data_IF_510534491264
#
_entry.id   IF_510534491264
#
_cell.length_a   1.000
_cell.length_b   1.000
_cell.length_c   1.000
_cell.angle_alpha   90.00
_cell.angle_beta   90.00
_cell.angle_gamma   90.00
#
_symmetry.space_group_name_H-M   'P 1'
#
loop_
_entity.id
_entity.type
_entity.pdbx_description
1 polymer ?
#
# COMPACT_ATOMS: atom_id res chain seq x y z
N UNK A 1 -7.45 8.15 39.22
CA UNK A 1 -7.82 7.07 38.20
C UNK A 1 -8.58 5.85 38.85
N UNK A 2 -9.70 5.65 37.91
CA UNK A 2 -9.99 4.44 37.97
C UNK A 2 -9.83 3.08 37.72
N UNK A 3 -9.91 2.23 37.50
CA UNK A 3 -9.39 0.76 36.67
C UNK A 3 -9.20 1.02 35.43
N UNK A 4 -10.66 1.76 34.78
CA UNK A 4 -10.96 1.53 32.81
C UNK A 4 -10.06 2.50 33.10
N UNK A 5 -10.09 4.05 33.44
CA UNK A 5 -8.83 4.52 33.24
C UNK A 5 -7.34 3.85 32.97
N UNK A 6 -6.80 3.45 34.19
CA UNK A 6 -5.15 2.53 34.70
C UNK A 6 -5.38 1.54 33.00
N UNK A 7 -6.34 1.25 32.76
CA UNK A 7 -6.73 -0.15 31.70
C UNK A 7 -5.48 0.36 30.28
N UNK A 8 -6.75 1.80 30.21
CA UNK A 8 -5.85 2.45 28.92
C UNK A 8 -4.48 3.12 28.69
N UNK A 9 -3.53 2.84 30.26
CA UNK A 9 -2.35 2.44 30.10
C UNK A 9 -1.52 1.41 30.31
N UNK A 10 -2.07 0.76 30.21
CA UNK A 10 -1.34 -0.85 29.76
C UNK A 10 -1.22 -1.52 28.43
N UNK A 11 -0.15 -1.51 27.81
CA UNK A 11 -0.59 -2.08 26.34
C UNK A 11 0.32 -3.23 26.20
N UNK A 12 0.25 -3.99 25.36
CA UNK A 12 0.88 -5.02 24.54
C UNK A 12 1.41 -4.77 23.46
N UNK A 13 2.82 -4.56 23.74
CA UNK A 13 3.96 -4.20 22.44
C UNK A 13 4.51 -5.10 21.64
N UNK A 14 4.09 -6.15 21.91
CA UNK A 14 4.94 -8.08 21.38
C UNK A 14 3.75 -8.40 20.52
N UNK A 15 2.26 -7.63 20.20
CA UNK A 15 1.53 -8.73 19.47
C UNK A 15 1.94 -7.77 17.96
N UNK A 16 3.06 -7.29 17.21
CA UNK A 16 3.22 -6.60 16.41
C UNK A 16 3.88 -8.03 15.36
N UNK A 17 3.26 -8.59 14.28
CA UNK A 17 3.97 -9.36 13.54
C UNK A 17 4.46 -8.86 11.77
N UNK A 18 4.36 -7.48 11.70
CA UNK A 18 4.96 -7.15 10.64
C UNK A 18 4.96 -5.60 10.33
N UNK A 19 5.75 -5.27 9.38
CA UNK A 19 5.80 -3.56 9.20
C UNK A 19 4.52 -2.84 8.91
N UNK A 20 3.70 -3.65 7.83
CA UNK A 20 2.22 -3.21 7.96
C UNK A 20 1.43 -2.52 9.03
N UNK A 21 1.76 -3.47 10.43
CA UNK A 21 0.83 -2.92 11.61
C UNK A 21 1.65 -2.12 12.23
N UNK A 22 2.73 -1.87 12.08
CA UNK A 22 3.53 -0.47 12.91
C UNK A 22 3.46 0.39 11.66
N UNK A 23 3.34 0.06 10.29
CA UNK A 23 2.79 1.30 9.42
C UNK A 23 1.12 1.89 10.35
N UNK A 24 0.30 1.19 10.10
CA UNK A 24 -1.15 1.48 11.07
C UNK A 24 -0.92 2.62 12.35
N UNK A 25 -0.20 2.08 13.28
CA UNK A 25 0.39 2.78 14.00
C UNK A 25 1.00 4.19 14.03
N UNK A 26 1.68 3.85 13.38
CA UNK A 26 2.69 5.49 12.99
C UNK A 26 1.40 6.49 12.14
N UNK A 27 0.37 5.85 11.17
CA UNK A 27 -0.56 6.42 10.58
C UNK A 27 -1.59 6.93 11.36
N UNK A 28 -2.12 6.38 12.52
CA UNK A 28 -2.66 6.58 13.99
C UNK A 28 -2.55 7.93 14.48
N UNK A 29 -1.05 7.70 14.58
CA UNK A 29 -0.08 8.59 15.64
C UNK A 29 0.26 10.46 14.95
N UNK A 30 -0.02 9.84 13.87
CA UNK A 30 0.13 11.03 13.17
C UNK A 30 -1.01 11.45 12.98
N UNK A 31 -1.93 10.78 12.68
CA UNK A 31 -3.59 11.32 12.48
C UNK A 31 -3.98 12.17 14.12
N UNK A 32 -3.74 11.18 14.71
CA UNK A 32 -3.74 11.67 16.29
C UNK A 32 -3.44 13.29 16.75
N UNK A 33 -1.73 13.38 16.42
CA UNK A 33 -1.38 14.93 16.36
C UNK A 33 -2.09 15.51 15.49
N UNK A 34 -2.54 15.74 14.62
CA UNK A 34 -3.74 16.71 13.75
C UNK A 34 -4.88 17.07 14.58
N UNK A 35 -5.50 15.68 15.13
CA UNK A 35 -6.35 16.10 16.04
C UNK A 35 -6.66 16.65 17.28
N UNK A 36 -5.35 15.81 17.92
CA UNK A 36 -5.31 16.42 19.07
C UNK A 36 -4.46 17.68 19.61
N UNK A 37 -3.45 17.78 18.80
CA UNK A 37 -2.49 18.88 19.58
C UNK A 37 -2.93 20.39 19.40
N UNK A 38 -3.69 20.74 17.58
CA UNK A 38 -4.19 21.74 17.95
C UNK A 38 -5.50 22.22 18.95
N UNK A 39 -5.73 21.57 19.42
CA UNK A 39 -6.58 22.08 20.61
C UNK A 39 -6.02 22.29 21.58
N UNK A 40 -4.66 22.37 21.71
CA UNK A 40 -4.06 22.85 22.58
C UNK A 40 -3.59 24.39 22.74
N UNK A 41 -2.47 24.74 23.44
CA UNK A 41 -2.00 26.26 23.31
C UNK A 41 -0.77 26.47 22.52
N UNK A 42 -0.37 25.08 22.22
CA UNK A 42 0.91 25.07 21.91
C UNK A 42 0.83 25.15 20.17
N UNK A 43 2.48 25.70 19.67
CA UNK A 43 2.57 25.22 18.57
C UNK A 43 3.52 24.17 17.87
N UNK A 44 3.31 23.93 16.81
CA UNK A 44 3.57 22.92 16.01
C UNK A 44 5.52 22.78 16.29
N UNK A 45 5.58 23.66 16.11
CA UNK A 45 6.87 24.61 16.18
C UNK A 45 7.90 23.66 17.54
N UNK A 46 7.33 23.25 18.44
CA UNK A 46 7.41 22.73 20.04
C UNK A 46 7.93 20.86 19.61
N UNK A 47 6.91 20.21 18.31
CA UNK A 47 7.11 18.86 18.14
C UNK A 47 7.18 18.67 16.71
N UNK A 48 7.92 20.27 16.01
CA UNK A 48 7.85 19.87 14.89
C UNK A 48 8.72 18.38 14.18
N UNK A 49 10.23 18.61 14.26
CA UNK A 49 10.97 17.22 13.98
C UNK A 49 10.73 15.73 14.64
N UNK A 50 9.66 15.64 15.73
CA UNK A 50 9.32 14.13 15.75
C UNK A 50 7.64 14.17 15.02
N UNK A 51 7.06 15.04 14.69
CA UNK A 51 6.14 14.85 14.06
C UNK A 51 6.38 14.55 12.40
N UNK A 52 7.63 14.85 11.38
CA UNK A 52 7.93 14.79 10.36
C UNK A 52 8.80 13.78 10.66
N UNK A 53 9.24 13.36 11.67
CA UNK A 53 9.56 11.81 12.08
C UNK A 53 8.97 10.59 11.74
N UNK A 54 7.64 10.93 12.30
CA UNK A 54 6.51 9.95 12.64
C UNK A 54 5.82 9.54 11.39
N UNK A 55 5.40 10.98 10.17
CA UNK A 55 5.48 10.50 8.98
C UNK A 55 6.40 10.11 8.13
N UNK A 56 7.38 10.31 8.30
CA UNK A 56 8.79 9.93 7.55
C UNK A 56 8.29 8.00 7.23
N UNK A 57 8.77 7.74 8.77
CA UNK A 57 8.45 6.70 9.11
C UNK A 57 7.47 5.77 8.75
N UNK A 58 5.95 6.51 8.77
CA UNK A 58 5.15 6.29 8.46
C UNK A 58 5.28 5.49 6.51
N UNK A 59 5.49 6.32 6.10
CA UNK A 59 5.53 5.88 4.48
C UNK A 59 6.91 5.34 3.99
N UNK A 60 8.01 5.15 4.88
CA UNK A 60 8.86 4.58 4.89
C UNK A 60 8.70 2.94 4.44
N UNK A 61 7.62 2.55 6.37
CA UNK A 61 7.39 1.14 6.36
C UNK A 61 6.31 0.92 5.35
N UNK A 62 5.57 1.61 4.73
CA UNK A 62 4.33 1.23 3.75
C UNK A 62 4.82 1.05 2.80
N UNK A 63 5.71 1.87 1.71
CA UNK A 63 6.62 1.48 1.00
C UNK A 63 7.31 0.24 1.11
N UNK A 64 8.26 -0.15 1.79
CA UNK A 64 8.69 -1.22 2.41
C UNK A 64 7.80 -2.64 1.58
N UNK A 65 6.69 -2.56 2.87
CA UNK A 65 6.04 -3.66 2.91
C UNK A 65 5.13 -3.81 1.10
N UNK A 66 4.68 -2.48 0.15
CA UNK A 66 4.04 -2.74 -0.77
C UNK A 66 4.87 -3.20 -2.19
N UNK A 67 6.60 -3.04 -1.79
CA UNK A 67 7.66 -3.47 -2.65
C UNK A 67 7.86 -4.92 -2.33
N UNK A 68 7.50 -5.25 -1.23
CA UNK A 68 8.06 -7.02 -0.98
C UNK A 68 6.36 -7.70 -1.56
N UNK A 69 5.35 -7.06 -1.20
CA UNK A 69 3.88 -7.20 -2.28
C UNK A 69 4.20 -7.26 -3.86
N UNK A 70 4.34 -6.52 -4.63
CA UNK A 70 4.20 -6.25 -5.89
C UNK A 70 5.88 -7.61 -5.94
N UNK A 71 6.65 -7.91 -5.45
CA UNK A 71 7.63 -8.46 -5.98
C UNK A 71 7.73 -9.72 -5.61
N UNK A 72 6.51 -9.87 -5.04
CA UNK A 72 6.18 -11.79 -4.80
C UNK A 72 5.79 -12.20 -6.13
N UNK A 73 5.09 -11.03 -6.86
CA UNK A 73 4.46 -11.51 -8.04
C UNK A 73 4.73 -11.35 -9.28
N UNK A 74 5.85 -11.00 -9.54
CA UNK A 74 6.85 -10.47 -10.84
C UNK A 74 8.07 -10.80 -10.74
N UNK A 75 8.54 -11.64 -9.91
CA UNK A 75 9.64 -12.26 -9.34
C UNK A 75 10.84 -12.17 -9.82
N UNK A 76 11.15 -11.01 -9.89
CA UNK A 76 12.26 -10.23 -10.26
C UNK A 76 13.56 -9.96 -9.34
N UNK A 77 14.37 -10.62 -9.33
CA UNK A 77 16.29 -10.86 -8.25
C UNK A 77 16.35 -9.03 -8.59
N UNK A 78 16.18 -8.46 -9.88
CA UNK A 78 16.87 -7.41 -9.52
C UNK A 78 15.68 -6.16 -8.80
N UNK A 79 16.27 -5.08 -7.87
CA UNK A 79 15.86 -4.04 -7.53
C UNK A 79 15.92 -3.20 -8.33
N UNK A 80 15.49 -2.27 -8.90
CA UNK A 80 16.01 -0.98 -9.83
C UNK A 80 16.79 -0.22 -9.26
N UNK A 81 16.53 0.45 -7.61
CA UNK A 81 16.82 1.51 -7.08
C UNK A 81 18.23 0.88 -6.04
N UNK A 82 18.10 -0.63 -5.75
CA UNK A 82 19.00 -1.14 -4.66
C UNK A 82 19.51 -2.29 -5.28
N UNK A 83 20.91 -2.75 -5.02
CA UNK A 83 21.91 -3.58 -4.97
C UNK A 83 21.01 -5.32 -4.70
N UNK A 84 20.34 -4.71 -3.62
CA UNK A 84 19.81 -6.12 -2.98
C UNK A 84 18.88 -5.80 -1.92
N UNK A 85 18.23 -7.06 -1.16
CA UNK A 85 16.98 -6.59 0.08
C UNK A 85 17.28 -6.33 0.58
N UNK A 86 18.34 -6.81 1.26
CA UNK A 86 19.07 -5.80 2.22
C UNK A 86 19.18 -4.71 2.70
N UNK A 87 19.70 -3.71 1.78
CA UNK A 87 19.83 -2.63 1.46
C UNK A 87 19.09 -1.91 1.34
N UNK A 88 17.34 -1.93 0.40
CA UNK A 88 16.24 -1.43 0.53
C UNK A 88 15.22 -2.01 2.10
N UNK A 89 15.77 -2.86 2.53
CA UNK A 89 14.85 -2.88 4.05
C UNK A 89 15.94 -2.01 5.21
N UNK A 90 17.14 -1.76 4.58
CA UNK A 90 17.99 -0.82 5.93
C UNK A 90 17.61 0.44 5.05
N UNK A 91 17.45 1.02 3.99
CA UNK A 91 17.08 2.21 3.14
C UNK A 91 16.01 2.96 4.20
N UNK A 92 16.46 4.53 4.55
CA UNK A 92 15.96 5.47 4.89
C UNK A 92 15.75 6.36 3.56
N UNK A 93 16.00 5.87 2.50
CA UNK A 93 16.16 7.15 1.85
C UNK A 93 14.58 6.68 0.46
N UNK A 94 13.61 7.63 1.23
CA UNK A 94 12.28 8.13 0.70
C UNK A 94 12.50 8.08 -0.88
N UNK A 95 13.64 8.59 -1.37
CA UNK A 95 13.07 8.79 -2.77
C UNK A 95 13.08 7.60 -3.60
N UNK A 96 14.17 7.04 -3.29
CA UNK A 96 14.78 5.44 -3.98
C UNK A 96 13.98 4.68 -3.62
N UNK A 97 13.10 4.39 -2.41
CA UNK A 97 12.45 3.75 -2.10
C UNK A 97 10.86 4.06 -3.38
N UNK A 98 10.50 5.26 -3.43
CA UNK A 98 9.11 5.74 -3.75
C UNK A 98 9.34 5.29 -5.28
N UNK A 99 10.43 5.46 -6.05
CA UNK A 99 10.91 4.57 -7.38
C UNK A 99 10.95 3.92 -7.45
N UNK A 100 11.62 2.53 -6.74
CA UNK A 100 11.11 1.48 -6.58
C UNK A 100 9.84 0.58 -6.53
N UNK A 101 9.34 1.02 -5.69
CA UNK A 101 7.44 1.26 -5.66
C UNK A 101 7.10 1.79 -6.54
N UNK A 102 7.17 2.29 -7.71
CA UNK A 102 6.56 2.77 -8.62
C UNK A 102 7.52 1.59 -9.96
N UNK A 103 8.09 1.33 -9.71
CA UNK A 103 8.98 0.34 -10.72
C UNK A 103 7.79 -1.17 -10.61
N UNK A 104 7.78 -1.28 -9.07
CA UNK A 104 7.15 -2.55 -8.83
C UNK A 104 5.73 -2.72 -8.75
N UNK A 105 4.88 -1.52 -9.13
CA UNK A 105 3.46 -1.37 -9.43
C UNK A 105 3.38 -1.33 -10.66
N UNK A 106 4.00 -0.84 -11.94
CA UNK A 106 4.32 -0.83 -12.90
C UNK A 106 4.67 -1.92 -14.09
N UNK A 107 5.39 -2.78 -13.21
CA UNK A 107 6.24 -4.03 -13.82
C UNK A 107 5.32 -5.19 -13.55
N UNK A 108 4.40 -4.99 -12.53
CA UNK A 108 3.28 -6.16 -12.42
C UNK A 108 1.94 -5.36 -12.86
N UNK A 109 1.46 -4.41 -12.62
CA UNK A 109 0.52 -3.91 -13.72
C UNK A 109 0.89 -4.15 -15.23
N UNK A 110 1.76 -4.28 -15.59
CA UNK A 110 1.83 -4.60 -17.14
C UNK A 110 2.08 -6.13 -17.00
N UNK A 111 3.14 -6.96 -16.57
CA UNK A 111 2.10 -8.71 -16.67
C UNK A 111 1.33 -9.30 -16.53
N UNK A 112 0.09 -8.49 -15.26
CA UNK A 112 -0.76 -8.86 -15.44
C UNK A 112 -1.94 -7.89 -16.50
N UNK A 113 -1.60 -7.21 -17.49
CA UNK A 113 -2.21 -6.53 -18.39
C UNK A 113 -4.15 -5.71 -17.82
N UNK A 114 -3.50 -5.55 -16.57
CA UNK A 114 -4.50 -4.66 -15.52
C UNK A 114 -5.25 -3.11 -15.75
N UNK A 115 -6.19 -2.86 -15.24
CA UNK A 115 -6.80 -1.71 -16.65
C UNK A 115 -5.80 -0.30 -16.36
N UNK A 116 -6.16 0.62 -17.50
CA UNK A 116 -5.98 1.29 -18.06
C UNK A 116 -6.02 2.63 -16.73
N UNK A 117 -7.07 3.01 -16.49
CA UNK A 117 -7.43 3.26 -15.21
C UNK A 117 -6.98 3.11 -14.15
N UNK A 118 -6.58 2.06 -13.50
CA UNK A 118 -5.87 1.20 -11.94
C UNK A 118 -4.31 2.32 -12.52
N UNK A 119 -3.54 3.00 -13.36
CA UNK A 119 -2.72 2.83 -13.62
C UNK A 119 -2.42 4.35 -13.63
N UNK A 120 -3.94 5.08 -14.21
CA UNK A 120 -4.08 6.53 -14.50
C UNK A 120 -4.55 6.87 -12.66
N UNK A 121 -5.56 5.84 -12.25
CA UNK A 121 -5.56 6.64 -10.50
C UNK A 121 -4.03 6.43 -9.49
N UNK A 122 -2.92 5.77 -9.74
CA UNK A 122 -1.87 5.72 -9.18
C UNK A 122 -1.36 6.55 -9.69
N UNK A 123 -1.18 6.61 -10.80
CA UNK A 123 0.00 8.26 -11.36
C UNK A 123 -0.52 9.33 -10.36
N UNK A 124 -2.17 9.55 -10.51
CA UNK A 124 -2.23 10.94 -9.57
C UNK A 124 -2.17 10.39 -8.07
N UNK A 125 -2.29 10.28 -7.75
CA UNK A 125 -1.53 9.64 -6.26
C UNK A 125 -0.26 9.81 -5.73
N UNK A 126 0.44 9.07 -6.65
CA UNK A 126 1.93 9.21 -7.00
C UNK A 126 2.60 10.21 -7.14
N UNK A 127 1.97 11.27 -7.97
CA UNK A 127 2.32 12.98 -8.07
C UNK A 127 2.31 13.30 -6.67
N UNK A 128 0.95 13.29 -5.82
CA UNK A 128 1.15 13.98 -4.25
C UNK A 128 2.16 13.59 -3.50
N UNK A 129 2.40 12.72 -3.62
CA UNK A 129 3.52 11.66 -2.93
C UNK A 129 5.00 12.10 -3.57
N UNK A 130 4.71 12.38 -4.56
CA UNK A 130 6.61 13.41 -4.97
C UNK A 130 7.03 14.44 -4.37
N UNK A 131 5.25 15.52 -4.71
CA UNK A 131 5.45 16.77 -3.92
C UNK A 131 5.64 16.55 -2.18
N UNK A 132 5.19 15.52 -1.62
CA UNK A 132 5.36 15.20 0.09
C UNK A 132 6.87 14.92 0.26
N UNK A 133 7.47 13.79 -0.72
CA UNK A 133 8.84 14.07 -0.35
C UNK A 133 9.83 15.17 -0.86
N UNK A 134 9.57 16.28 -1.64
CA UNK A 134 9.80 17.66 -1.89
C UNK A 134 9.28 18.63 -0.69
N UNK A 135 8.93 18.55 -0.26
CA UNK A 135 8.27 19.07 0.94
C UNK A 135 9.33 18.72 2.11
N UNK A 136 9.69 17.46 2.55
CA UNK A 136 10.28 16.85 3.71
C UNK A 136 11.80 17.14 3.34
N UNK A 137 12.31 17.24 2.00
CA UNK A 137 13.29 17.37 0.99
C UNK A 137 14.71 16.63 2.25
N UNK A 138 14.11 15.63 3.06
CA UNK A 138 14.93 14.68 3.58
C UNK A 138 14.11 13.46 3.86
N UNK A 139 15.20 12.45 4.84
CA UNK A 139 15.37 10.98 4.82
C UNK A 139 14.46 10.72 5.84
N UNK A 140 14.28 9.80 6.19
CA UNK A 140 12.76 9.77 7.82
C UNK A 140 14.10 9.83 9.07
N UNK A 141 15.34 8.94 8.82
CA UNK A 141 16.40 9.11 9.61
C UNK A 141 17.03 10.38 10.37
N UNK A 142 16.66 11.61 9.34
CA UNK A 142 17.17 12.87 9.61
C UNK A 142 17.03 13.76 10.60
N UNK A 143 15.05 13.24 10.68
CA UNK A 143 14.28 14.04 11.79
C UNK A 143 14.71 13.58 13.16
N UNK A 144 15.68 12.71 13.47
CA UNK A 144 15.79 11.99 14.66
C UNK A 144 17.26 12.90 15.65
N UNK A 145 17.88 13.26 14.70
CA UNK A 145 19.18 14.04 15.38
C UNK A 145 18.88 15.12 14.81
N UNK A 146 20.25 16.30 15.75
CA UNK A 146 20.41 17.73 15.50
C UNK A 146 21.44 17.87 14.24
N UNK A 147 22.12 16.49 13.90
CA UNK A 147 22.93 16.54 13.14
C UNK A 147 22.96 15.23 12.41
N UNK A 148 23.30 15.12 10.84
CA UNK A 148 23.95 13.89 10.34
C UNK A 148 25.16 13.70 10.48
N UNK A 149 25.73 12.62 11.02
CA UNK A 149 27.34 12.00 11.34
C UNK A 149 27.39 11.18 10.08
N UNK A 150 28.97 11.02 9.50
CA UNK A 150 29.30 10.17 8.95
C UNK A 150 29.65 8.75 9.38
N UNK A 151 29.60 7.95 9.13
CA UNK A 151 30.48 6.32 9.60
C UNK A 151 31.94 6.47 10.15
N UNK A 152 31.98 7.79 9.99
CA UNK A 152 33.51 7.58 10.56
C UNK A 152 33.39 9.02 11.77
N UNK A 153 32.46 9.59 12.49
CA UNK A 153 31.88 10.63 13.42
C UNK A 153 32.10 12.11 13.05
N UNK A 154 32.11 12.22 11.71
CA UNK A 154 32.38 13.67 11.01
C UNK A 154 30.92 14.23 10.99
N UNK A 155 30.76 15.49 10.84
CA UNK A 155 29.34 15.93 10.71
C UNK A 155 29.25 16.65 9.60
N UNK A 156 28.40 15.90 8.39
CA UNK A 156 28.41 15.57 7.33
C UNK A 156 27.47 17.10 7.33
N UNK A 157 26.18 17.51 7.52
CA UNK A 157 25.06 18.15 7.53
C UNK A 157 24.11 18.69 8.58
N UNK A 158 23.62 19.83 9.20
CA UNK A 158 22.37 19.35 9.62
C UNK A 158 21.30 19.28 9.08
N UNK A 159 20.36 18.50 10.00
CA UNK A 159 19.61 17.50 9.99
C UNK A 159 18.09 18.26 9.22
N UNK A 160 17.93 19.68 9.25
CA UNK A 160 16.80 20.94 8.81
C UNK A 160 17.66 22.02 8.96
N UNK A 161 17.71 22.95 8.06
CA UNK A 161 18.35 24.42 8.07
C UNK A 161 17.01 24.65 9.31
N UNK A 162 17.95 25.74 9.84
CA UNK A 162 17.05 26.58 10.99
C UNK A 162 16.39 27.45 10.85
N UNK A 163 16.35 27.95 9.20
CA UNK A 163 15.04 28.78 8.69
C UNK A 163 14.09 27.93 8.03
N UNK A 164 14.06 26.71 7.38
CA UNK A 164 13.15 26.28 7.11
C UNK A 164 11.08 26.53 7.77
N UNK A 165 10.52 26.90 6.89
CA UNK A 165 9.40 26.79 7.29
C UNK A 165 8.51 25.79 6.32
N UNK A 166 7.90 24.72 7.55
CA UNK A 166 6.95 23.90 6.76
C UNK A 166 5.77 23.95 7.44
N UNK A 167 4.58 24.11 6.61
CA UNK A 167 3.26 24.30 6.34
C UNK A 167 2.51 22.74 6.36
N UNK A 168 2.24 22.63 7.92
CA UNK A 168 1.93 21.17 8.44
C UNK A 168 0.78 21.01 8.30
N UNK A 169 -0.33 21.49 7.43
CA UNK A 169 -1.33 21.57 7.51
C UNK A 169 -1.04 20.99 5.97
N UNK A 170 -0.42 21.69 4.85
CA UNK A 170 0.06 21.21 3.57
C UNK A 170 0.25 19.53 3.49
N UNK A 171 1.18 19.74 4.39
CA UNK A 171 1.73 17.86 4.68
C UNK A 171 0.71 16.88 5.22
N UNK A 172 -0.41 17.18 5.79
CA UNK A 172 -1.41 16.46 6.20
C UNK A 172 -1.79 16.04 5.14
N UNK A 173 -2.41 17.32 4.62
CA UNK A 173 -3.55 17.40 2.83
C UNK A 173 -2.66 16.03 1.78
N UNK A 174 -1.18 16.11 1.65
CA UNK A 174 -0.57 15.48 0.71
C UNK A 174 -0.13 13.70 1.29
N UNK A 175 -0.10 14.02 2.96
CA UNK A 175 -0.13 12.74 3.76
C UNK A 175 -1.45 11.56 3.42
N UNK A 176 -2.70 12.45 3.41
CA UNK A 176 -3.75 12.11 3.49
C UNK A 176 -4.07 10.86 1.89
N UNK A 177 -3.19 11.72 0.72
CA UNK A 177 -3.15 11.41 -0.51
C UNK A 177 -2.44 10.08 -0.45
N UNK A 178 -1.24 9.86 -0.23
CA UNK A 178 -0.29 9.29 0.19
C UNK A 178 -0.83 7.95 0.95
N UNK A 179 -1.61 7.77 1.66
CA UNK A 179 -2.31 6.65 2.41
C UNK A 179 -3.29 6.31 1.42
N UNK A 180 -3.70 7.15 0.95
CA UNK A 180 -4.58 6.21 0.02
C UNK A 180 -3.84 5.95 -1.27
N UNK A 181 -3.13 6.35 -1.68
CA UNK A 181 -1.64 5.31 -2.37
C UNK A 181 -1.59 4.04 -2.11
N UNK A 182 -0.61 3.70 -0.91
CA UNK A 182 -0.14 2.94 -0.27
C UNK A 182 -1.21 1.68 0.02
N UNK A 183 -2.61 2.08 0.30
CA UNK A 183 -3.51 1.11 0.52
C UNK A 183 -4.27 0.76 -0.80
N UNK A 184 -4.20 1.79 -1.68
CA UNK A 184 -5.02 1.50 -3.36
C UNK A 184 -4.11 0.61 -3.80
N UNK A 185 -2.93 0.88 -3.72
CA UNK A 185 -1.93 0.44 -4.91
C UNK A 185 -1.94 -1.20 -5.13
N UNK A 186 -2.05 -1.93 -3.89
CA UNK A 186 -1.78 -3.48 -3.77
C UNK A 186 -3.31 -3.95 -4.23
N UNK A 187 -4.42 -3.02 -3.32
CA UNK A 187 -5.91 -3.24 -3.89
C UNK A 187 -6.10 -3.30 -5.30
N UNK A 188 -5.87 -1.94 -6.14
CA UNK A 188 -6.10 -1.89 -7.27
C UNK A 188 -5.46 -3.21 -8.19
N UNK A 189 -4.51 -4.02 -7.96
CA UNK A 189 -4.45 -4.73 -8.69
C UNK A 189 -4.59 -6.48 -7.91
N UNK A 190 -5.11 -6.50 -6.83
CA UNK A 190 -5.40 -7.64 -5.92
C UNK A 190 -5.94 -9.04 -6.27
N UNK A 191 -6.91 -8.63 -6.89
CA UNK A 191 -8.04 -9.20 -8.38
C UNK A 191 -7.28 -10.06 -8.74
N UNK A 192 -6.20 -9.33 -9.66
CA UNK A 192 -5.06 -10.15 -10.70
C UNK A 192 -3.98 -11.23 -10.15
N UNK A 193 -3.47 -10.18 -8.69
CA UNK A 193 -2.54 -11.02 -8.03
C UNK A 193 -3.31 -12.32 -6.92
N UNK A 194 -4.51 -12.24 -6.97
CA UNK A 194 -5.61 -13.65 -6.02
C UNK A 194 -5.63 -14.77 -7.40
N UNK A 195 -5.83 -14.22 -8.89
CA UNK A 195 -5.93 -15.23 -9.84
C UNK A 195 -4.83 -15.85 -9.71
N UNK A 196 -3.12 -15.32 -9.91
CA UNK A 196 -1.99 -15.99 -9.88
C UNK A 196 -1.81 -16.83 -8.57
N UNK A 197 -2.59 -16.20 -7.74
CA UNK A 197 -2.26 -17.18 -6.20
C UNK A 197 -3.11 -18.70 -6.53
N UNK A 198 -4.11 -18.45 -6.86
CA UNK A 198 -5.47 -19.48 -7.32
C UNK A 198 -4.22 -20.71 -8.62
N UNK A 199 -4.15 -19.91 -9.78
CA UNK A 199 -2.99 -20.70 -10.39
C UNK A 199 -2.13 -21.57 -10.24
N UNK A 200 -1.46 -20.93 -8.89
CA UNK A 200 -0.35 -21.40 -8.32
C UNK A 200 -0.99 -23.11 -7.29
N UNK A 201 -1.83 -22.47 -7.29
CA UNK A 201 -2.34 -23.41 -5.87
C UNK A 201 -3.42 -24.69 -7.03
N UNK A 202 -3.60 -24.19 -8.19
CA UNK A 202 -4.15 -25.56 -9.57
C UNK A 202 -3.56 -25.36 -10.31
N UNK A 203 -2.49 -25.77 -10.13
CA UNK A 203 -1.84 -25.99 -11.70
C UNK A 203 -1.96 -26.60 -13.23
N UNK A 204 -3.37 -27.73 -12.96
CA UNK A 204 -4.74 -28.12 -13.85
C UNK A 204 -5.09 -27.27 -14.45
N UNK A 205 -4.82 -25.63 -13.89
CA UNK A 205 -5.92 -24.51 -14.54
C UNK A 205 -4.77 -23.26 -15.37
N UNK A 206 -4.51 -23.54 -16.75
CA UNK A 206 -3.96 -23.20 -17.22
C UNK A 206 -3.66 -21.81 -18.07
N UNK A 207 -5.39 -21.98 -18.65
CA UNK A 207 -6.33 -20.84 -19.24
C UNK A 207 -6.79 -19.62 -18.85
N UNK A 208 -6.73 -18.93 -19.58
CA UNK A 208 -7.33 -17.73 -19.33
C UNK A 208 -6.61 -16.28 -18.78
N UNK A 209 -7.74 -15.00 -18.39
CA UNK A 209 -7.08 -13.77 -17.39
C UNK A 209 -8.54 -13.89 -16.85
N UNK A 210 -7.91 -14.72 -15.68
CA UNK A 210 -8.72 -14.46 -14.75
C UNK A 210 -8.57 -13.07 -13.39
N UNK A 211 -9.78 -13.05 -12.71
CA UNK A 211 -9.66 -12.07 -11.86
C UNK A 211 -10.41 -12.93 -10.24
N UNK A 212 -10.02 -12.34 -9.61
CA UNK A 212 -10.97 -12.63 -8.13
C UNK A 212 -11.90 -11.75 -7.70
N UNK A 213 -13.25 -12.23 -8.38
CA UNK A 213 -14.03 -11.66 -8.30
C UNK A 213 -15.07 -11.13 -6.42
N UNK A 214 -14.79 -12.21 -5.84
CA UNK A 214 -15.05 -12.03 -4.56
C UNK A 214 -14.55 -13.11 -3.40
N UNK A 215 -14.10 -12.98 -2.60
CA UNK A 215 -14.29 -14.40 -1.33
C UNK A 215 -15.71 -14.81 -1.30
N UNK A 216 -15.70 -16.14 -1.13
CA UNK A 216 -16.69 -17.04 -0.50
C UNK A 216 -16.82 -16.92 0.64
N UNK A 217 -17.46 -15.36 1.60
CA UNK A 217 -17.59 -15.92 2.91
C UNK A 217 -18.43 -17.11 3.35
N UNK A 218 -18.62 -17.71 4.88
CA UNK A 218 -18.99 -19.18 5.08
C UNK A 218 -20.69 -19.12 5.05
N UNK A 219 -21.25 -17.90 4.71
CA UNK A 219 -23.15 -18.10 4.60
C UNK A 219 -23.12 -17.13 3.25
N UNK A 220 -22.74 -17.79 1.99
CA UNK A 220 -22.83 -16.72 0.62
C UNK A 220 -23.55 -18.03 -0.66
N UNK A 221 -24.32 -18.92 -0.03
CA UNK A 221 -24.68 -19.57 -1.42
C UNK A 221 -25.90 -18.59 -2.03
N UNK A 222 -26.54 -17.22 -1.54
CA UNK A 222 -27.02 -16.81 -2.16
C UNK A 222 -26.28 -15.63 -3.03
N UNK A 223 -24.86 -15.66 -2.31
CA UNK A 223 -23.65 -14.22 -3.07
C UNK A 223 -23.86 -14.99 -4.32
N UNK A 224 -23.14 -16.66 -4.59
CA UNK A 224 -23.07 -17.30 -5.66
C UNK A 224 -24.38 -17.35 -7.00
N UNK A 225 -25.69 -16.79 -6.69
CA UNK A 225 -26.63 -16.87 -7.41
C UNK A 225 -27.10 -15.50 -7.48
N UNK A 226 -26.33 -14.94 -6.86
CA UNK A 226 -26.74 -13.09 -7.38
C UNK A 226 -25.14 -12.57 -8.11
N UNK A 227 -24.23 -13.51 -8.45
CA UNK A 227 -23.27 -13.11 -9.26
C UNK A 227 -23.81 -13.75 -10.81
N UNK A 228 -24.41 -15.15 -10.26
CA UNK A 228 -24.66 -15.90 -12.03
C UNK A 228 -26.22 -14.65 -12.49
N UNK A 229 -26.79 -14.26 -11.68
CA UNK A 229 -27.84 -13.25 -12.31
C UNK A 229 -27.39 -11.80 -12.44
N UNK A 230 -26.35 -11.54 -12.17
CA UNK A 230 -25.32 -10.33 -12.28
C UNK A 230 -25.12 -10.64 -13.78
N UNK A 231 -24.03 -11.87 -13.79
CA UNK A 231 -23.38 -12.48 -15.20
C UNK A 231 -24.81 -12.17 -16.27
N UNK A 232 -25.92 -13.43 -16.30
CA UNK A 232 -26.79 -13.29 -16.83
C UNK A 232 -27.79 -11.87 -17.18
N UNK A 233 -27.54 -10.97 -16.30
CA UNK A 233 -27.54 -9.83 -17.10
C UNK A 233 -26.87 -8.98 -18.10
N UNK A 234 -25.56 -8.92 -18.13
CA UNK A 234 -24.58 -8.89 -18.84
C UNK A 234 -24.10 -9.31 -20.09
N UNK A 235 -24.21 -10.51 -19.78
CA UNK A 235 -23.83 -11.48 -20.58
C UNK A 235 -24.67 -12.90 -21.07
N UNK A 236 -24.46 -13.10 -22.01
CA UNK A 236 -25.11 -14.96 -22.78
C UNK A 236 -24.59 -15.78 -21.95
N UNK A 237 -25.32 -16.57 -21.21
CA UNK A 237 -25.30 -17.68 -20.73
C UNK A 237 -25.34 -18.74 -21.74
N UNK A 238 -23.92 -19.92 -21.44
CA UNK A 238 -23.95 -20.76 -22.56
C UNK A 238 -23.97 -22.25 -21.51
N UNK A 239 -23.47 -22.12 -20.58
CA UNK A 239 -23.37 -22.95 -19.31
C UNK A 239 -23.52 -22.81 -18.09
N UNK A 240 -24.29 -23.66 -17.18
CA UNK A 240 -24.58 -23.19 -15.62
C UNK A 240 -23.24 -22.42 -14.99
N UNK A 241 -22.35 -22.91 -15.23
CA UNK A 241 -20.57 -21.86 -15.01
C UNK A 241 -20.15 -20.70 -16.12
N UNK A 242 -20.91 -20.97 -17.20
CA UNK A 242 -20.30 -20.39 -18.10
C UNK A 242 -20.90 -19.20 -18.97
N UNK A 243 -20.36 -18.32 -19.51
CA UNK A 243 -21.53 -16.74 -19.89
C UNK A 243 -20.05 -16.45 -21.00
N UNK A 244 -21.01 -15.42 -22.27
CA UNK A 244 -19.89 -15.07 -23.45
C UNK A 244 -20.66 -13.64 -23.42
N UNK A 245 -19.42 -12.75 -23.28
CA UNK A 245 -19.59 -11.30 -23.60
C UNK A 245 -19.35 -10.95 -24.84
N UNK A 246 -20.62 -10.22 -25.67
CA UNK A 246 -20.56 -10.02 -27.07
C UNK A 246 -19.85 -8.69 -26.97
N UNK A 247 -19.34 -8.06 -25.62
CA UNK A 247 -18.72 -6.84 -26.39
C UNK A 247 -17.09 -6.66 -26.25
N UNK A 248 -17.03 -8.00 -25.34
CA UNK A 248 -15.62 -8.27 -25.30
C UNK A 248 -15.02 -9.15 -26.06
N UNK A 249 -16.17 -10.14 -26.75
CA UNK A 249 -15.97 -11.84 -27.62
C UNK A 249 -14.68 -12.53 -26.33
N UNK A 250 -15.19 -12.77 -25.42
CA UNK A 250 -14.58 -13.33 -24.28
C UNK A 250 -15.70 -14.36 -23.86
N UNK A 251 -15.39 -15.43 -23.54
CA UNK A 251 -16.48 -16.39 -22.55
C UNK A 251 -15.62 -16.19 -20.75
N UNK A 252 -16.53 -16.12 -19.91
CA UNK A 252 -16.32 -16.02 -18.97
C UNK A 252 -16.66 -17.66 -18.15
N UNK A 253 -16.02 -17.67 -17.02
CA UNK A 253 -16.36 -18.90 -16.17
C UNK A 253 -16.13 -18.81 -14.95
N UNK A 254 -17.03 -19.81 -13.93
CA UNK A 254 -16.97 -19.34 -12.72
C UNK A 254 -16.11 -20.14 -11.73
N UNK A 255 -15.29 -20.64 -10.86
CA UNK A 255 -14.48 -21.54 -10.53
C UNK A 255 -14.42 -21.41 -8.93
N UNK A 256 -14.93 -21.93 -8.43
CA UNK A 256 -14.82 -21.84 -6.70
C UNK A 256 -13.33 -22.63 -5.96
N UNK A 257 -12.81 -22.13 -5.12
CA UNK A 257 -11.67 -22.71 -4.40
C UNK A 257 -11.41 -22.30 -2.90
N UNK A 258 -10.94 -23.00 -2.02
CA UNK A 258 -10.97 -22.37 -0.84
C UNK A 258 -11.89 -21.19 -0.16
N UNK A 259 -13.07 -21.49 -0.46
CA UNK A 259 -13.88 -20.35 -0.12
C UNK A 259 -13.89 -19.36 -1.40
N UNK A 260 -13.07 -19.11 -2.32
CA UNK A 260 -13.31 -17.87 -3.06
C UNK A 260 -13.99 -18.38 -4.63
N UNK A 261 -14.68 -16.77 -5.11
CA UNK A 261 -15.18 -17.20 -6.27
C UNK A 261 -14.39 -16.53 -7.57
N UNK A 262 -14.37 -17.27 -8.11
CA UNK A 262 -12.93 -16.40 -9.18
C UNK A 262 -13.87 -16.84 -10.58
N UNK A 263 -14.06 -15.43 -11.78
CA UNK A 263 -14.83 -15.13 -12.40
C UNK A 263 -13.57 -15.34 -13.44
N UNK A 264 -13.21 -16.17 -14.72
CA UNK A 264 -12.34 -16.49 -15.35
C UNK A 264 -12.55 -16.09 -16.84
N UNK A 265 -12.15 -14.86 -17.30
CA UNK A 265 -11.94 -15.06 -18.94
C UNK A 265 -11.21 -16.04 -19.71
N UNK A 266 -11.91 -17.07 -20.46
CA UNK A 266 -11.77 -18.06 -21.03
C UNK A 266 -11.20 -17.56 -22.49
#
# INVERSE_FOLDING_TARGET
MNRIERDKYIAWVGYTIGDIQIWGQYERLFDFIFEEYPKTKRRFDEISLPTLFTLSHAIELGLKENIKYFKKYHESKHLSKFENWTLLTKSHDLKNLAEEFKCGYNKLHKMVNADKENKEEFNKYFKSFQELISLLDRNSETYRYYLKIDNKGDRIKESIEHTKRIDFLEIKEHFDEVKTLLIGAPNSIGIYTDFIDFQKAKPEYKKGKGYLYCQRLHYTEHFLDNIKETLNKRMTKIKDDRWFDSKTGENFEIEIYNNDIYIIAV
#
